data_IF_034284379904
#
_entry.id   IF_034284379904
#
_cell.length_a   1.000
_cell.length_b   1.000
_cell.length_c   1.000
_cell.angle_alpha   90.00
_cell.angle_beta   90.00
_cell.angle_gamma   90.00
#
_symmetry.space_group_name_H-M   'P 1'
#
loop_
_entity.id
_entity.type
_entity.pdbx_description
1 polymer ?
#
# COMPACT_ATOMS: atom_id res chain seq x y z
N UNK A 1 -11.37 -5.81 -19.24
CA UNK A 1 -11.32 -6.05 -17.91
C UNK A 1 -11.94 -6.83 -17.35
N UNK A 2 -11.13 -7.38 -15.83
CA UNK A 2 -11.40 -8.59 -15.23
C UNK A 2 -12.60 -8.37 -14.36
N UNK A 3 -13.63 -8.93 -14.30
CA UNK A 3 -14.82 -9.34 -13.72
C UNK A 3 -14.51 -9.05 -12.13
N UNK A 4 -12.86 -9.98 -11.58
CA UNK A 4 -12.70 -9.90 -10.49
C UNK A 4 -12.40 -8.82 -10.08
N UNK A 5 -11.21 -7.82 -10.90
CA UNK A 5 -11.28 -6.50 -10.54
C UNK A 5 -12.55 -5.21 -10.28
N UNK A 6 -13.42 -5.69 -11.38
CA UNK A 6 -14.86 -4.68 -10.63
C UNK A 6 -15.31 -4.94 -10.03
N UNK A 7 -15.43 -6.56 -9.53
CA UNK A 7 -16.05 -6.71 -8.14
C UNK A 7 -15.45 -5.79 -7.14
N UNK A 8 -14.11 -6.37 -6.78
CA UNK A 8 -13.18 -6.04 -5.61
C UNK A 8 -13.44 -4.24 -5.67
N UNK A 9 -13.41 -3.94 -6.79
CA UNK A 9 -13.18 -1.89 -7.09
C UNK A 9 -14.81 -1.72 -6.38
N UNK A 10 -15.91 -2.13 -6.42
CA UNK A 10 -17.31 -1.96 -6.28
C UNK A 10 -17.26 -2.10 -4.49
N UNK A 11 -16.43 -2.89 -3.80
CA UNK A 11 -16.14 -2.96 -2.50
C UNK A 11 -15.74 -1.75 -1.37
N UNK A 12 -14.34 -1.28 -2.73
CA UNK A 12 -14.06 0.08 -2.14
C UNK A 12 -14.49 1.45 -2.53
N UNK A 13 -15.67 1.06 -3.42
CA UNK A 13 -16.41 2.69 -3.48
C UNK A 13 -17.09 3.01 -2.31
N UNK A 14 -17.80 2.34 -1.55
CA UNK A 14 -18.23 1.96 0.04
C UNK A 14 -17.11 2.83 0.58
N UNK A 15 -15.99 2.84 0.72
CA UNK A 15 -15.05 2.78 1.84
C UNK A 15 -14.86 4.62 1.66
N UNK A 16 -15.28 4.86 2.90
CA UNK A 16 -14.99 6.99 3.27
C UNK A 16 -13.98 7.45 2.14
N UNK A 17 -13.04 7.05 1.74
CA UNK A 17 -12.39 7.34 1.12
C UNK A 17 -12.98 7.88 -0.35
N UNK A 18 -13.53 7.14 -1.12
CA UNK A 18 -14.41 7.32 -2.15
C UNK A 18 -15.64 8.12 -1.96
N UNK A 19 -16.51 7.39 -0.87
CA UNK A 19 -17.64 8.09 -0.64
C UNK A 19 -18.93 7.97 -1.39
N UNK A 20 -19.00 6.59 -2.02
CA UNK A 20 -19.76 6.05 -3.03
C UNK A 20 -19.78 6.75 -3.93
N UNK A 21 -18.40 7.14 -4.87
CA UNK A 21 -17.70 7.52 -6.21
C UNK A 21 -17.71 5.99 -6.58
N UNK A 22 -17.77 6.22 -7.79
CA UNK A 22 -17.66 5.03 -8.84
C UNK A 22 -16.40 5.12 -8.81
N UNK A 23 -15.43 3.74 -8.69
CA UNK A 23 -13.94 3.63 -9.25
C UNK A 23 -13.84 2.82 -10.72
N UNK A 24 -13.57 3.65 -11.16
CA UNK A 24 -13.54 3.37 -13.02
C UNK A 24 -11.71 3.21 -13.33
N UNK A 25 -11.07 3.44 -12.18
CA UNK A 25 -9.44 3.35 -12.38
C UNK A 25 -8.46 2.88 -10.85
N UNK A 26 -8.14 1.52 -11.17
CA UNK A 26 -7.14 1.22 -10.28
C UNK A 26 -6.32 2.18 -9.63
N UNK A 27 -5.93 2.97 -10.33
CA UNK A 27 -4.57 4.70 -9.90
C UNK A 27 -5.84 5.45 -9.43
N UNK A 28 -7.25 5.75 -9.75
CA UNK A 28 -7.97 6.49 -9.26
C UNK A 28 -7.84 7.04 -7.48
N UNK A 29 -7.08 7.73 -6.92
CA UNK A 29 -7.32 8.72 -5.67
C UNK A 29 -8.89 9.19 -5.31
N UNK A 30 -9.01 8.89 -4.04
CA UNK A 30 -10.21 9.23 -3.47
C UNK A 30 -9.83 10.65 -2.51
N UNK A 31 -10.62 10.77 -1.88
CA UNK A 31 -10.88 11.97 -1.42
C UNK A 31 -9.51 12.61 -0.31
N UNK A 32 -9.10 11.70 -0.07
CA UNK A 32 -7.77 11.27 1.08
C UNK A 32 -6.78 11.31 0.30
N UNK A 33 -6.57 11.19 -0.87
CA UNK A 33 -5.77 11.12 -2.14
C UNK A 33 -4.94 9.78 -1.85
N UNK A 34 -5.75 8.81 -1.61
CA UNK A 34 -4.79 7.70 -1.82
C UNK A 34 -5.61 6.62 -2.54
N UNK A 35 -4.89 5.63 -3.11
CA UNK A 35 -5.48 4.48 -4.26
C UNK A 35 -6.23 3.50 -3.24
N UNK A 36 -6.91 2.40 -4.40
CA UNK A 36 -7.02 1.21 -3.24
C UNK A 36 -5.82 0.26 -3.16
N UNK A 37 -5.25 0.75 -3.50
CA UNK A 37 -4.20 -0.09 -2.93
C UNK A 37 -3.12 0.49 -1.96
N UNK A 38 -3.27 1.47 -1.34
CA UNK A 38 -3.20 2.33 -0.64
C UNK A 38 -3.83 1.51 0.42
N UNK A 39 -5.21 1.49 0.67
CA UNK A 39 -6.14 0.95 1.28
C UNK A 39 -6.16 -0.29 1.39
N UNK A 40 -5.75 -1.05 0.19
CA UNK A 40 -5.30 -2.52 0.70
C UNK A 40 -4.19 -2.87 1.78
N UNK A 41 -3.03 -1.70 1.38
CA UNK A 41 -2.09 -2.09 2.06
C UNK A 41 -1.89 -2.08 3.59
N UNK A 42 -2.75 -1.00 3.72
CA UNK A 42 -3.25 -0.29 5.26
C UNK A 42 -4.34 -1.87 5.90
N UNK A 43 -5.05 -2.00 5.16
CA UNK A 43 -6.17 -3.15 5.87
C UNK A 43 -5.36 -4.91 5.90
N UNK A 44 -4.28 -5.04 5.17
CA UNK A 44 -3.35 -6.29 5.15
C UNK A 44 -4.21 -7.08 3.95
N UNK A 45 -4.83 -6.32 3.06
CA UNK A 45 -5.97 -7.11 2.30
C UNK A 45 -5.03 -7.47 0.82
N UNK A 46 -4.20 -8.69 1.30
CA UNK A 46 -3.47 -9.36 0.71
C UNK A 46 -3.65 -9.51 -1.32
N UNK A 47 -4.89 -10.69 -0.51
CA UNK A 47 -5.69 -10.64 -2.35
C UNK A 47 -5.74 -9.61 -3.30
N UNK A 48 -6.58 -8.80 -2.92
CA UNK A 48 -6.79 -6.86 -3.34
C UNK A 48 -5.72 -6.31 -4.15
N UNK A 49 -4.20 -6.42 -3.11
CA UNK A 49 -3.79 -5.86 -2.64
C UNK A 49 -3.05 -6.56 -4.35
N UNK A 50 -2.76 -7.71 -4.20
CA UNK A 50 -2.13 -8.39 -5.83
C UNK A 50 -2.93 -8.40 -6.96
N UNK A 51 -4.15 -8.59 -6.58
CA UNK A 51 -5.48 -7.88 -8.11
C UNK A 51 -5.17 -6.81 -8.72
N UNK A 52 -5.08 -5.60 -7.43
CA UNK A 52 -4.74 -4.48 -8.16
C UNK A 52 -3.24 -4.51 -8.66
N UNK A 53 -2.30 -4.68 -8.51
CA UNK A 53 -0.98 -4.90 -8.97
C UNK A 53 -1.58 -5.88 -9.98
N UNK A 54 -1.67 -7.23 -10.51
CA UNK A 54 -1.97 -7.33 -11.80
C UNK A 54 -2.34 -6.45 -12.52
N UNK A 55 -3.41 -5.60 -12.60
CA UNK A 55 -4.39 -4.77 -13.71
C UNK A 55 -3.84 -3.14 -13.36
N UNK A 56 -2.14 -3.37 -12.81
CA UNK A 56 -1.33 -1.91 -13.43
C UNK A 56 -1.66 -0.87 -12.12
N UNK A 57 -1.76 -0.91 -10.92
CA UNK A 57 -1.81 -0.32 -10.10
C UNK A 57 -0.39 -0.48 -9.97
N UNK A 58 -0.05 1.21 -9.64
CA UNK A 58 1.02 2.10 -9.28
C UNK A 58 1.77 1.60 -7.83
N UNK A 59 2.28 1.19 -8.14
CA UNK A 59 3.02 0.67 -6.68
C UNK A 59 3.95 1.56 -5.20
N UNK A 60 4.26 2.58 -5.86
CA UNK A 60 5.03 3.27 -5.18
C UNK A 60 4.22 4.80 -5.64
N UNK A 61 2.98 4.62 -6.18
CA UNK A 61 2.34 6.19 -5.92
C UNK A 61 2.54 6.43 -4.82
N UNK A 62 2.65 7.94 -4.44
CA UNK A 62 2.74 8.93 -3.21
C UNK A 62 0.94 8.87 -3.06
N UNK A 63 0.08 8.70 -1.80
CA UNK A 63 -1.02 9.18 -1.42
C UNK A 63 -0.92 10.49 -0.27
N UNK A 64 -2.06 10.24 0.64
CA UNK A 64 -1.86 11.51 2.07
C UNK A 64 -0.63 11.57 2.54
N UNK A 65 -0.49 13.08 2.30
CA UNK A 65 1.03 12.83 3.17
C UNK A 65 2.23 12.37 2.62
N UNK A 66 2.02 12.44 1.46
CA UNK A 66 3.11 11.34 0.69
C UNK A 66 3.39 10.35 0.85
N UNK A 67 2.37 9.16 1.84
CA UNK A 67 2.80 8.07 2.04
C UNK A 67 2.68 7.22 1.18
N UNK A 68 3.30 5.48 0.34
CA UNK A 68 3.04 4.96 -0.23
C UNK A 68 2.28 3.67 0.03
N UNK A 69 1.81 2.74 -0.21
CA UNK A 69 1.24 1.50 0.01
C UNK A 69 2.44 0.65 0.94
N UNK A 70 3.89 0.97 0.55
CA UNK A 70 4.90 0.12 1.44
C UNK A 70 4.85 0.83 3.04
N UNK A 71 4.82 2.21 3.20
CA UNK A 71 4.65 2.90 4.11
C UNK A 71 3.52 2.41 5.00
N UNK A 72 2.54 2.32 4.78
CA UNK A 72 1.54 1.51 5.62
C UNK A 72 1.52 0.70 5.89
N UNK A 73 2.09 -0.41 5.11
CA UNK A 73 2.63 -1.76 5.69
C UNK A 73 3.45 -1.61 6.64
N UNK A 74 4.11 -0.80 6.45
CA UNK A 74 5.34 -1.18 7.44
C UNK A 74 4.45 -0.27 8.84
N UNK A 75 4.08 0.92 8.88
CA UNK A 75 3.29 1.74 10.05
C UNK A 75 2.43 0.45 10.54
N UNK A 76 1.73 -0.28 9.78
CA UNK A 76 0.59 -0.98 10.66
C UNK A 76 1.43 -2.92 10.78
N UNK A 77 2.23 -3.05 10.46
CA UNK A 77 2.80 -3.98 11.07
C UNK A 77 2.74 -5.25 10.09
N UNK A 78 2.69 -4.72 8.99
CA UNK A 78 1.42 -6.07 8.05
C UNK A 78 2.77 -6.42 7.64
N UNK A 79 3.72 -7.88 7.91
CA UNK A 79 4.11 -8.07 7.42
C UNK A 79 4.18 -9.10 6.09
N UNK A 80 2.98 -9.72 6.00
CA UNK A 80 3.44 -10.39 4.84
C UNK A 80 2.74 -9.08 3.37
N UNK A 81 2.41 -8.15 3.95
CA UNK A 81 1.98 -7.03 2.64
C UNK A 81 3.20 -6.48 2.84
N UNK A 82 4.36 -6.17 3.23
CA UNK A 82 5.47 -6.03 2.94
C UNK A 82 6.01 -6.57 2.21
N UNK A 83 6.44 -8.00 2.47
CA UNK A 83 6.63 -8.97 1.88
C UNK A 83 6.03 -9.32 -0.08
N UNK A 84 5.20 -8.76 0.06
CA UNK A 84 4.11 -8.85 -1.07
C UNK A 84 4.40 -7.69 -1.88
N UNK A 85 4.41 -6.55 -1.31
CA UNK A 85 4.96 -5.33 -1.94
C UNK A 85 6.13 -5.32 -2.43
N UNK A 86 7.24 -5.60 -1.86
CA UNK A 86 8.50 -5.13 -1.82
C UNK A 86 8.64 -6.46 -3.00
N UNK A 87 8.14 -7.91 -3.37
CA UNK A 87 8.52 -8.66 -4.19
C UNK A 87 7.90 -8.24 -5.47
N UNK A 88 7.02 -6.98 -5.25
CA UNK A 88 6.64 -6.54 -6.66
C UNK A 88 6.59 -5.34 -7.35
N UNK A 89 8.13 -4.96 -6.73
CA UNK A 89 8.94 -3.30 -7.01
C UNK A 89 8.83 -2.50 -6.15
N UNK A 90 8.18 -2.20 -4.75
CA UNK A 90 8.49 -1.24 -3.76
C UNK A 90 9.52 -0.40 -4.24
N UNK A 91 9.73 0.59 -3.67
CA UNK A 91 10.75 1.51 -3.76
C UNK A 91 10.87 1.61 -2.29
N UNK A 92 11.78 1.15 -1.15
CA UNK A 92 11.72 1.03 0.31
C UNK A 92 12.16 2.31 0.45
N UNK A 93 12.99 3.29 -0.61
CA UNK A 93 13.84 4.86 0.00
C UNK A 93 12.97 5.57 -0.74
N UNK A 94 11.72 5.85 -1.09
CA UNK A 94 11.09 7.05 -1.26
C UNK A 94 10.08 7.52 0.26
N UNK A 95 10.80 8.40 0.25
CA UNK A 95 10.20 9.37 1.47
C UNK A 95 8.93 9.97 1.12
N UNK A 96 8.22 9.94 2.50
CA UNK A 96 6.58 10.74 2.86
C UNK A 96 7.15 12.44 3.15
N UNK A 97 5.97 12.99 3.46
CA UNK A 97 6.52 14.72 3.40
C UNK A 97 7.02 15.25 4.60
N UNK A 98 6.89 13.68 5.34
CA UNK A 98 8.17 14.32 6.75
C UNK A 98 9.37 13.58 6.79
N UNK A 99 9.82 13.34 5.29
CA UNK A 99 11.25 12.84 5.25
C UNK A 99 11.37 11.32 5.40
N UNK A 100 10.47 10.46 5.26
CA UNK A 100 11.04 9.31 6.23
C UNK A 100 10.37 8.27 5.09
N UNK A 101 11.58 7.34 4.90
CA UNK A 101 11.39 5.94 4.21
C UNK A 101 10.56 5.09 4.97
N UNK A 102 10.85 3.84 4.22
CA UNK A 102 10.25 2.47 5.07
C UNK A 102 10.64 2.38 5.90
N UNK A 103 11.98 2.01 5.65
CA UNK A 103 12.86 1.47 7.72
C UNK A 103 12.31 2.73 8.81
N UNK A 104 12.30 4.08 8.67
CA UNK A 104 11.92 4.79 9.56
C UNK A 104 10.65 4.94 9.87
N UNK A 105 9.36 4.64 8.96
CA UNK A 105 8.09 4.22 9.20
C UNK A 105 8.09 3.02 10.41
N UNK A 106 8.85 1.96 9.78
CA UNK A 106 8.88 0.62 10.76
C UNK A 106 9.45 1.11 12.22
N UNK A 107 10.69 1.67 12.29
CA UNK A 107 11.02 1.82 13.45
C UNK A 107 10.42 2.56 14.46
N UNK A 108 9.91 3.53 13.49
CA UNK A 108 8.77 4.82 14.70
C UNK A 108 7.70 3.45 14.96
N UNK A 109 7.06 2.71 14.39
CA UNK A 109 5.89 1.79 14.34
C UNK A 109 5.52 1.59 16.00
N UNK A 110 4.53 1.28 16.09
CA UNK A 110 4.34 0.45 17.74
C UNK A 110 3.97 -0.69 17.61
N UNK A 111 4.13 -1.47 16.03
CA UNK A 111 3.67 -3.02 16.31
C UNK A 111 4.66 -3.67 16.74
N UNK A 112 4.01 -4.89 17.09
CA UNK A 112 4.79 -6.14 17.90
C UNK A 112 5.69 -6.94 16.51
N UNK A 113 5.50 -6.16 15.27
CA UNK A 113 6.69 -6.95 14.50
C UNK A 113 7.09 -5.88 13.63
N UNK A 114 7.61 -4.95 14.39
CA UNK A 114 8.52 -3.88 14.12
C UNK A 114 10.13 -4.38 13.52
N UNK A 115 10.29 -5.09 14.57
CA UNK A 115 12.00 -5.63 14.31
C UNK A 115 12.15 -6.34 13.45
N UNK A 116 11.11 -7.39 13.00
CA UNK A 116 10.97 -8.52 12.22
C UNK A 116 11.00 -7.42 10.37
N UNK A 117 9.74 -6.01 10.45
CA UNK A 117 10.05 -5.63 8.90
C UNK A 117 11.33 -4.66 9.00
N UNK A 118 11.80 -4.44 10.01
CA UNK A 118 13.18 -3.85 9.67
C UNK A 118 13.71 -4.30 9.24
N UNK A 119 14.58 -5.70 9.95
CA UNK A 119 15.08 -6.39 9.25
C UNK A 119 14.95 -7.22 8.00
N UNK A 120 13.30 -7.26 7.39
CA UNK A 120 13.17 -7.65 6.05
C UNK A 120 13.58 -6.45 5.20
N UNK A 121 13.29 -5.32 5.37
CA UNK A 121 13.72 -3.96 4.56
C UNK A 121 14.99 -4.06 4.42
N UNK A 122 16.20 -4.36 5.32
CA UNK A 122 17.24 -3.96 5.68
C UNK A 122 18.11 -5.24 4.41
N UNK A 123 17.57 -6.22 4.85
CA UNK A 123 18.05 -7.42 4.10
C UNK A 123 17.37 -7.52 2.26
N UNK A 124 16.27 -6.86 2.27
CA UNK A 124 15.72 -6.76 0.84
C UNK A 124 16.43 -6.22 -0.18
N UNK A 125 17.20 -6.84 -1.20
CA UNK A 125 17.99 -5.75 -2.39
C UNK A 125 17.12 -5.62 -3.56
N UNK A 126 16.73 -4.56 -3.88
CA UNK A 126 16.28 -4.17 -4.96
C UNK A 126 17.36 -4.65 -6.34
N UNK A 127 16.78 -5.23 -7.20
CA UNK A 127 17.82 -6.09 -8.38
C UNK A 127 17.73 -4.56 -9.10
#
# INVERSE_FOLDING_TARGET
MKKELLSILKKYETHPDFLGDTIEDVNQVGGMDDTVLHIAARNNSLNDALVFLQNGALIDLKGDLGYTPLHYACMFGNIEMVKLLLDNGSDKNIQNEFGENAVRIAINSSSENKEKIVKLLNDFKNA
#
